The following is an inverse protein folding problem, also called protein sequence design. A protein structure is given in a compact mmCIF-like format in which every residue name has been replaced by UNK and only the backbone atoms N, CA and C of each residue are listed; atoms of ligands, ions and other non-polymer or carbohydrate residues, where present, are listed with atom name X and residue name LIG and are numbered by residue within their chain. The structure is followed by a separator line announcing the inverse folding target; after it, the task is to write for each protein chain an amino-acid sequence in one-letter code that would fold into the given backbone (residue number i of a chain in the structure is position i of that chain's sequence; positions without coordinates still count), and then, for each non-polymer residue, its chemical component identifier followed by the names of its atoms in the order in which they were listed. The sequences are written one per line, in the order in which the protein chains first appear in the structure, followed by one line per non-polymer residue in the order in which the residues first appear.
data_IF_779070857445
#
_entry.id   IF_779070857445
#
_cell.length_a   1.000
_cell.length_b   1.000
_cell.length_c   1.000
_cell.angle_alpha   90.00
_cell.angle_beta   90.00
_cell.angle_gamma   90.00
#
_symmetry.space_group_name_H-M   'P 1'
#
loop_
_entity.id
_entity.type
_entity.pdbx_description
1 polymer ?
#
# COMPACT_ATOMS: atom_id res chain seq x y z
N UNK A 1 10.65 -27.44 -9.20
CA UNK A 1 9.30 -27.12 -8.66
C UNK A 1 8.90 -26.51 -9.14
N UNK A 2 7.70 -26.89 -9.67
CA UNK A 2 7.08 -25.63 -10.89
C UNK A 2 6.59 -24.58 -9.78
N UNK A 3 7.12 -23.26 -9.92
CA UNK A 3 6.94 -21.70 -9.61
C UNK A 3 5.35 -21.45 -9.62
N UNK A 4 4.31 -22.15 -8.49
CA UNK A 4 2.74 -21.63 -9.06
C UNK A 4 2.77 -19.70 -9.14
N UNK A 5 2.30 -19.85 -10.22
CA UNK A 5 2.40 -18.48 -10.71
C UNK A 5 1.25 -17.71 -9.68
N UNK A 6 1.37 -16.46 -9.38
CA UNK A 6 0.04 -15.70 -8.63
C UNK A 6 -0.82 -16.22 -8.91
N UNK A 7 -0.91 -15.79 -9.98
CA UNK A 7 -2.44 -16.03 -10.55
C UNK A 7 -3.26 -17.13 -10.77
N UNK A 8 -2.40 -18.71 -10.25
CA UNK A 8 -2.77 -19.64 -10.01
C UNK A 8 -3.30 -19.70 -8.56
N UNK A 9 -2.75 -18.75 -7.48
CA UNK A 9 -3.40 -18.67 -6.10
C UNK A 9 -4.24 -17.98 -6.09
N UNK A 10 -4.49 -16.75 -7.16
CA UNK A 10 -5.99 -16.05 -7.24
C UNK A 10 -7.17 -16.63 -7.89
N UNK A 11 -6.76 -17.76 -8.75
CA UNK A 11 -7.88 -18.57 -9.16
C UNK A 11 -8.32 -19.79 -8.26
N UNK A 12 -7.14 -20.41 -7.27
CA UNK A 12 -7.50 -20.95 -6.30
C UNK A 12 -8.17 -20.69 -5.49
N UNK A 13 -8.12 -19.39 -4.79
CA UNK A 13 -8.75 -18.94 -3.78
C UNK A 13 -10.16 -18.14 -4.33
N UNK A 14 -10.62 -18.02 -5.46
CA UNK A 14 -11.86 -17.77 -5.99
C UNK A 14 -12.47 -19.14 -5.82
N UNK A 15 -12.12 -19.97 -6.50
CA UNK A 15 -12.52 -21.17 -6.63
C UNK A 15 -12.84 -21.51 -5.01
N UNK A 16 -12.15 -21.35 -3.86
CA UNK A 16 -12.62 -21.88 -2.57
C UNK A 16 -13.63 -21.18 -2.24
N UNK A 17 -13.74 -19.61 -2.39
CA UNK A 17 -14.47 -18.45 -1.64
C UNK A 17 -15.81 -19.19 -2.77
N UNK A 18 -15.69 -19.50 -4.04
CA UNK A 18 -16.97 -20.18 -4.61
C UNK A 18 -17.55 -21.38 -4.35
N UNK A 19 -16.49 -22.32 -3.68
CA UNK A 19 -17.18 -23.22 -3.29
C UNK A 19 -17.89 -23.18 -1.67
N UNK A 20 -17.55 -22.29 -0.85
CA UNK A 20 -17.87 -21.98 0.59
C UNK A 20 -19.89 -21.33 -0.16
N UNK A 21 -19.44 -20.72 -0.70
CA UNK A 21 -20.83 -19.59 -1.33
C UNK A 21 -21.79 -20.57 -1.60
N UNK A 22 -21.51 -21.65 -2.60
CA UNK A 22 -22.53 -22.68 -3.23
C UNK A 22 -22.73 -23.40 -2.06
N UNK A 23 -22.18 -23.80 -1.05
CA UNK A 23 -22.39 -24.52 0.26
C UNK A 23 -23.15 -23.34 1.16
N UNK A 24 -23.43 -22.16 0.78
CA UNK A 24 -24.41 -21.78 2.19
C UNK A 24 -23.80 -20.60 2.82
N UNK A 25 -22.68 -20.46 2.55
CA UNK A 25 -21.65 -20.23 3.72
C UNK A 25 -20.99 -19.01 2.90
N UNK A 26 -21.35 -17.53 3.84
CA UNK A 26 -21.33 -16.30 3.63
C UNK A 26 -19.93 -15.82 3.51
N UNK A 27 -19.20 -15.32 2.24
CA UNK A 27 -17.94 -15.04 2.49
C UNK A 27 -17.66 -13.63 2.05
N UNK A 28 -17.03 -12.26 2.95
CA UNK A 28 -16.47 -11.80 3.02
C UNK A 28 -14.69 -11.40 3.00
N UNK A 29 -14.30 -10.41 1.82
CA UNK A 29 -13.24 -10.84 1.78
C UNK A 29 -12.49 -8.81 2.61
N UNK A 30 -11.00 -8.90 2.94
CA UNK A 30 -11.05 -8.19 3.89
C UNK A 30 -9.95 -8.01 3.20
N UNK A 31 -9.46 -5.97 3.27
CA UNK A 31 -8.11 -5.65 2.76
C UNK A 31 -7.66 -6.30 1.30
N UNK A 32 -7.44 -7.25 0.72
CA UNK A 32 -7.22 -7.95 -0.38
C UNK A 32 -8.99 -8.62 -0.85
N UNK A 33 -8.50 -8.32 -2.14
CA UNK A 33 -9.96 -8.54 -2.35
C UNK A 33 -10.42 -10.06 -4.22
N UNK A 34 -11.24 -10.69 -3.89
CA UNK A 34 -11.08 -11.89 -4.94
C UNK A 34 -12.49 -11.30 -5.48
N UNK A 35 -12.39 -10.15 -6.50
CA UNK A 35 -12.94 -9.51 -7.83
C UNK A 35 -13.55 -10.46 -8.51
N UNK A 36 -13.51 -11.46 -9.02
CA UNK A 36 -14.01 -12.60 -9.75
C UNK A 36 -14.52 -13.48 -8.83
N UNK A 37 -14.47 -13.78 -7.66
CA UNK A 37 -15.65 -14.52 -6.80
C UNK A 37 -16.64 -13.88 -6.59
N UNK A 38 -17.28 -15.17 -5.88
CA UNK A 38 -18.66 -14.83 -5.50
C UNK A 38 -19.08 -14.18 -4.14
N UNK A 39 -17.93 -13.80 -3.52
CA UNK A 39 -17.92 -13.20 -1.74
C UNK A 39 -19.30 -12.04 -2.34
N UNK A 40 -20.11 -11.88 -0.63
CA UNK A 40 -21.05 -10.89 -1.03
C UNK A 40 -20.66 -9.33 -0.65
N UNK A 41 -18.97 -9.36 -0.08
CA UNK A 41 -18.73 -8.36 -0.05
C UNK A 41 -17.52 -8.11 0.02
N UNK A 42 -16.35 -6.86 0.11
CA UNK A 42 -14.80 -6.27 0.27
C UNK A 42 -15.16 -5.68 1.02
N UNK A 43 -14.37 -5.34 2.07
CA UNK A 43 -14.00 -4.50 3.46
C UNK A 43 -12.99 -4.12 3.07
N UNK A 44 -12.38 -2.50 2.71
CA UNK A 44 -10.91 -2.72 2.79
C UNK A 44 -11.02 -1.18 2.10
N UNK A 45 -9.68 -0.46 1.64
CA UNK A 45 -9.64 0.67 1.26
C UNK A 45 -9.42 0.82 -0.39
N UNK A 46 -10.30 1.56 -1.51
CA UNK A 46 -10.27 1.31 -2.56
C UNK A 46 -9.09 1.80 -3.44
N UNK A 47 -8.15 1.29 -4.52
CA UNK A 47 -6.80 1.85 -4.96
C UNK A 47 -6.94 3.13 -5.29
N UNK A 48 -8.54 3.51 -5.75
CA UNK A 48 -8.50 4.91 -6.16
C UNK A 48 -8.51 5.74 -4.83
N UNK A 49 -9.15 5.83 -3.62
CA UNK A 49 -8.65 6.32 -2.96
C UNK A 49 -7.92 6.36 -2.05
N UNK A 50 -6.96 5.35 -2.09
CA UNK A 50 -5.85 5.11 -1.22
C UNK A 50 -5.18 6.01 -2.19
N UNK A 51 -4.99 5.94 -3.68
CA UNK A 51 -4.01 6.36 -4.21
C UNK A 51 -4.21 8.00 -4.26
N UNK A 52 -5.50 8.31 -4.62
CA UNK A 52 -5.70 10.03 -3.99
C UNK A 52 -4.97 10.13 -2.46
N UNK A 53 -5.34 9.83 -1.62
CA UNK A 53 -4.98 10.15 -0.21
C UNK A 53 -3.75 10.04 -0.22
N UNK A 54 -2.36 9.14 -0.90
CA UNK A 54 -0.99 8.99 -1.12
C UNK A 54 -0.70 10.13 -1.89
N UNK A 55 -1.16 10.52 -2.87
CA UNK A 55 -1.14 11.75 -3.62
C UNK A 55 -1.23 13.06 -3.05
N UNK A 56 -2.30 13.52 -2.52
CA UNK A 56 -2.06 14.52 -1.86
C UNK A 56 -0.81 14.55 -0.71
N UNK A 57 -0.18 13.52 -0.23
CA UNK A 57 0.15 13.56 1.16
C UNK A 57 1.51 13.69 -0.05
N UNK A 58 2.22 13.18 -0.90
CA UNK A 58 3.15 13.28 -1.48
C UNK A 58 3.29 14.40 -2.18
N UNK A 59 2.70 14.80 -2.76
CA UNK A 59 2.32 16.06 -3.09
C UNK A 59 3.05 17.49 -1.91
N UNK A 60 2.35 17.30 -1.00
CA UNK A 60 3.06 18.10 0.07
C UNK A 60 4.58 18.33 0.52
N UNK A 61 5.30 16.68 0.23
CA UNK A 61 6.35 16.87 0.51
C UNK A 61 7.10 17.13 -1.01
N UNK A 62 6.70 17.20 -1.91
CA UNK A 62 7.20 17.85 -3.27
C UNK A 62 7.82 18.89 -3.11
N UNK A 63 8.97 19.69 -3.46
CA UNK A 63 9.96 21.13 -3.44
C UNK A 63 11.09 21.11 -4.52
N UNK A 64 11.13 21.97 -5.03
CA UNK A 64 11.74 22.73 -5.97
C UNK A 64 13.38 21.41 -5.82
N UNK A 65 13.60 20.99 -5.11
CA UNK A 65 14.90 19.85 -5.26
C UNK A 65 14.23 18.58 -5.83
N UNK A 66 13.19 18.27 -5.37
CA UNK A 66 12.74 16.67 -5.80
C UNK A 66 12.58 16.94 -7.15
N UNK A 67 13.20 15.48 -7.52
CA UNK A 67 13.61 14.70 -8.92
C UNK A 67 13.32 13.78 -9.39
N UNK A 68 12.97 13.09 -8.19
CA UNK A 68 12.92 11.24 -8.56
C UNK A 68 12.01 10.83 -7.05
N UNK A 69 10.67 10.32 -7.67
CA UNK A 69 10.03 9.93 -6.80
C UNK A 69 9.71 8.30 -7.24
N UNK A 70 10.26 7.22 -6.34
CA UNK A 70 9.71 6.12 -6.30
C UNK A 70 8.88 5.56 -5.61
N UNK A 71 7.77 4.76 -6.42
CA UNK A 71 6.61 3.95 -5.27
C UNK A 71 7.07 2.86 -5.54
N UNK A 72 7.26 2.12 -3.99
CA UNK A 72 7.21 0.70 -3.82
C UNK A 72 6.00 -0.03 -3.40
N UNK A 73 5.49 -1.27 -4.04
CA UNK A 73 4.26 -1.99 -3.88
C UNK A 73 4.89 -3.59 -3.55
N UNK A 74 4.10 -4.15 -2.64
CA UNK A 74 4.69 -5.97 -3.13
C UNK A 74 2.90 -6.45 -3.36
N UNK A 75 2.55 -6.00 -4.88
CA UNK A 75 0.99 -7.18 -5.43
C UNK A 75 1.55 -7.49 -6.62
N UNK A 76 0.45 -8.42 -6.98
CA UNK A 76 0.89 -9.22 -8.07
C UNK A 76 0.08 -8.44 -9.35
N UNK A 77 0.71 -7.27 -10.01
CA UNK A 77 0.49 -6.75 -11.12
C UNK A 77 1.10 -6.27 -11.78
N UNK A 78 0.81 -6.73 -13.12
CA UNK A 78 2.33 -7.07 -14.05
C UNK A 78 2.77 -5.94 -14.24
N UNK A 79 2.05 -4.29 -13.98
CA UNK A 79 2.81 -3.34 -14.14
C UNK A 79 2.01 -2.36 -12.65
N UNK A 80 2.95 -1.74 -12.04
CA UNK A 80 2.71 -0.66 -11.03
C UNK A 80 2.41 0.62 -11.63
N UNK A 81 3.09 0.87 -13.16
CA UNK A 81 2.92 2.49 -13.74
C UNK A 81 1.49 2.54 -14.28
N UNK A 82 0.63 0.94 -14.60
CA UNK A 82 -0.74 0.99 -15.25
C UNK A 82 -1.95 1.10 -13.92
N UNK A 83 -1.34 1.01 -12.96
CA UNK A 83 -2.00 0.92 -11.45
C UNK A 83 -3.20 2.25 -11.47
N UNK A 84 -3.85 1.78 -11.03
CA UNK A 84 -4.83 3.38 -10.41
C UNK A 84 -4.14 4.13 -8.84
N UNK A 85 -3.31 3.60 -8.21
CA UNK A 85 -2.66 4.39 -6.91
C UNK A 85 -1.43 5.19 -7.99
N UNK A 86 -0.95 4.40 -8.73
CA UNK A 86 0.35 4.98 -9.42
C UNK A 86 -0.30 6.20 -10.22
N UNK A 87 -1.43 6.07 -10.62
CA UNK A 87 -1.97 7.44 -11.65
C UNK A 87 -2.14 8.65 -10.92
N UNK A 88 -3.19 8.33 -9.41
CA UNK A 88 -3.39 8.83 -9.15
C UNK A 88 -2.10 9.93 -7.95
N UNK A 89 -1.08 9.38 -7.38
CA UNK A 89 0.49 9.95 -6.95
C UNK A 89 0.43 10.80 -8.07
N UNK A 90 0.69 10.26 -9.34
CA UNK A 90 1.39 10.66 -10.37
C UNK A 90 0.64 12.11 -10.61
N UNK A 91 -0.44 11.92 -11.19
CA UNK A 91 -1.49 13.53 -10.96
C UNK A 91 -1.39 14.03 -10.32
N UNK A 92 -1.23 14.08 -8.98
CA UNK A 92 -0.98 14.95 -7.79
C UNK A 92 -0.12 15.56 -7.80
N UNK A 93 1.25 14.81 -8.20
CA UNK A 93 2.70 15.18 -7.86
C UNK A 93 2.94 16.09 -9.14
N UNK A 94 1.87 15.65 -10.15
CA UNK A 94 2.99 17.09 -11.10
C UNK A 94 1.69 18.16 -11.31
N UNK A 95 0.51 18.24 -10.91
CA UNK A 95 -0.21 19.37 -10.30
C UNK A 95 0.35 20.06 -9.36
N UNK A 96 1.13 19.44 -8.55
CA UNK A 96 1.55 20.65 -6.85
C UNK A 96 3.13 21.06 -7.95
N UNK A 97 4.07 20.05 -8.54
CA UNK A 97 5.06 20.82 -8.77
C UNK A 97 5.05 21.55 -9.87
N UNK A 98 3.99 22.03 -10.53
CA UNK A 98 3.74 22.85 -12.17
C UNK A 98 4.57 22.39 -13.20
N UNK A 99 5.31 21.38 -12.84
CA UNK A 99 6.33 20.38 -14.43
C UNK A 99 6.23 19.30 -14.09
N UNK A 100 6.49 18.91 -15.67
CA UNK A 100 7.00 17.63 -15.82
C UNK A 100 8.21 17.10 -15.40
N UNK A 101 9.16 17.48 -14.81
CA UNK A 101 10.39 17.53 -14.47
C UNK A 101 10.99 16.59 -13.74
N UNK A 102 9.76 15.83 -12.58
CA UNK A 102 10.00 14.74 -12.06
C UNK A 102 9.32 13.56 -12.27
N UNK A 103 11.25 12.92 -11.98
CA UNK A 103 10.69 11.47 -12.91
C UNK A 103 9.90 10.27 -11.39
N UNK A 104 8.84 10.24 -11.87
CA UNK A 104 7.81 9.26 -11.22
C UNK A 104 8.04 7.71 -11.10
N UNK A 105 8.60 6.86 -10.76
CA UNK A 105 8.53 5.39 -11.17
C UNK A 105 7.85 4.42 -10.31
N UNK A 106 6.92 3.74 -10.60
CA UNK A 106 6.53 2.24 -9.68
C UNK A 106 6.72 1.33 -10.07
N UNK A 107 7.87 0.41 -8.87
CA UNK A 107 8.41 -0.40 -9.28
C UNK A 107 7.50 -2.12 -8.18
N UNK A 108 7.16 -2.78 -8.55
CA UNK A 108 6.75 -4.08 -7.87
C UNK A 108 7.33 -5.18 -7.52
N UNK A 109 7.34 -5.15 -5.94
CA UNK A 109 8.10 -6.50 -5.11
C UNK A 109 7.53 -7.22 -5.66
N UNK A 110 8.05 -8.58 -6.37
CA UNK A 110 7.75 -9.40 -6.34
C UNK A 110 8.22 -10.52 -5.44
N UNK A 111 8.55 -10.47 -4.47
CA UNK A 111 8.87 -11.23 -3.31
C UNK A 111 8.43 -12.31 -2.69
N UNK A 112 9.25 -13.64 -2.68
CA UNK A 112 8.21 -14.67 -2.11
C UNK A 112 8.54 -14.85 -0.53
N UNK A 113 9.93 -13.54 -0.05
CA UNK A 113 10.44 -13.56 1.36
C UNK A 113 10.80 -12.23 1.62
N UNK A 114 10.69 -11.74 3.05
CA UNK A 114 11.20 -10.83 3.32
C UNK A 114 13.11 -10.79 3.23
N UNK A 115 13.70 -11.96 3.15
CA UNK A 115 14.68 -11.44 2.47
C UNK A 115 15.26 -10.67 1.43
N UNK A 116 14.38 -11.02 0.09
CA UNK A 116 14.03 -10.59 -1.36
C UNK A 116 13.83 -9.14 -1.29
N UNK A 117 13.24 -9.14 -0.24
CA UNK A 117 12.35 -7.78 -0.26
C UNK A 117 13.54 -6.47 0.45
N UNK A 118 14.37 -7.09 1.53
CA UNK A 118 15.77 -6.30 2.08
C UNK A 118 16.17 -6.35 1.09
N UNK A 119 16.78 -7.22 0.38
CA UNK A 119 17.99 -7.27 -0.85
C UNK A 119 17.34 -6.00 -1.82
N UNK A 120 16.24 -6.10 -2.23
CA UNK A 120 15.58 -5.38 -3.64
C UNK A 120 15.26 -3.69 -2.57
N UNK A 121 15.02 -3.53 -1.47
CA UNK A 121 15.22 -2.45 -1.07
C UNK A 121 16.56 -1.75 -1.02
N UNK A 122 17.24 -2.76 -0.55
CA UNK A 122 19.14 -2.43 0.20
C UNK A 122 19.55 -1.70 -1.92
N UNK A 123 19.10 -1.83 -2.73
CA UNK A 123 19.90 -2.41 -3.96
C UNK A 123 19.50 -0.69 -4.44
N UNK A 124 18.32 -0.56 -4.10
CA UNK A 124 17.89 0.87 -4.90
C UNK A 124 18.81 2.41 -3.70
N UNK A 125 19.27 2.08 -2.58
CA UNK A 125 20.24 2.83 -1.87
C UNK A 125 21.93 2.72 -2.29
N UNK A 126 21.97 1.20 -2.67
CA UNK A 126 23.64 1.08 -3.09
C UNK A 126 24.17 2.03 -4.37
N UNK A 127 22.83 2.45 -5.17
CA UNK A 127 23.13 3.15 -6.26
C UNK A 127 23.17 4.39 -6.30
N UNK A 128 24.20 4.83 -5.79
CA UNK A 128 24.13 6.63 -5.46
C UNK A 128 23.34 7.61 -6.36
N UNK A 129 23.26 6.89 -7.29
CA UNK A 129 22.93 8.21 -8.73
C UNK A 129 21.30 8.02 -8.50
N UNK A 130 20.46 6.77 -8.38
CA UNK A 130 19.11 6.41 -8.44
C UNK A 130 18.31 6.32 -7.06
N UNK A 131 19.24 6.93 -6.01
CA UNK A 131 18.65 6.93 -4.44
C UNK A 131 17.32 7.90 -5.20
N UNK A 132 16.09 7.85 -4.14
CA UNK A 132 14.89 8.68 -5.28
C UNK A 132 15.18 10.21 -3.96
N UNK A 133 14.39 10.92 -4.40
CA UNK A 133 13.91 12.15 -3.15
C UNK A 133 13.15 11.57 -2.33
N UNK A 134 12.06 11.15 -2.46
CA UNK A 134 10.50 10.93 -2.26
C UNK A 134 10.46 9.11 -2.26
N UNK A 135 10.90 8.24 -1.07
CA UNK A 135 10.47 6.94 -1.58
C UNK A 135 8.50 6.56 -1.04
N UNK A 136 7.83 6.40 -1.59
CA UNK A 136 6.32 6.07 -1.51
C UNK A 136 6.15 4.17 -1.11
N UNK A 137 6.40 3.93 0.37
CA UNK A 137 5.88 1.99 0.49
C UNK A 137 4.58 2.12 0.46
N UNK A 138 4.24 1.00 -0.07
CA UNK A 138 2.86 1.28 -0.11
C UNK A 138 2.19 -0.41 0.57
N UNK A 139 3.24 -0.77 1.37
CA UNK A 139 2.90 -2.08 2.72
C UNK A 139 4.02 -1.55 3.57
N UNK A 140 3.54 -2.42 5.11
CA UNK A 140 4.43 -2.94 6.27
C UNK A 140 5.87 -3.08 6.17
N UNK A 141 6.01 -4.52 5.41
CA UNK A 141 7.42 -5.10 5.09
C UNK A 141 8.45 -4.04 4.25
N UNK A 142 7.61 -3.16 2.89
CA UNK A 142 8.55 -2.34 2.20
C UNK A 142 8.76 -0.90 2.85
N UNK A 143 8.31 -0.36 3.93
CA UNK A 143 7.93 0.44 4.90
C UNK A 143 9.18 0.16 5.97
N UNK A 144 9.13 -1.11 6.52
CA UNK A 144 10.43 -1.64 7.63
C UNK A 144 11.85 -1.49 6.68
N UNK A 145 12.04 -2.76 5.75
CA UNK A 145 12.97 -2.30 4.99
C UNK A 145 13.53 -0.66 4.67
N UNK A 146 12.42 -0.17 4.22
CA UNK A 146 12.79 1.38 3.70
C UNK A 146 13.79 1.91 4.85
N UNK A 147 12.56 1.93 6.21
CA UNK A 147 13.51 2.63 7.17
C UNK A 147 14.99 1.93 7.76
N UNK A 148 15.09 0.91 7.54
CA UNK A 148 16.22 0.21 7.82
C UNK A 148 17.41 0.91 6.95
N UNK A 149 17.07 0.38 5.25
CA UNK A 149 18.08 0.72 4.62
C UNK A 149 18.70 2.46 4.83
N UNK A 150 17.60 3.08 5.08
CA UNK A 150 17.90 4.31 5.55
C UNK A 150 18.72 4.81 6.33
N UNK A 151 18.74 3.84 7.65
CA UNK A 151 19.75 4.44 8.61
C UNK A 151 21.31 3.35 7.94
N UNK A 152 21.25 2.68 7.44
CA UNK A 152 22.43 1.87 7.53
C UNK A 152 23.16 3.08 6.05
N UNK A 153 22.28 3.31 5.21
CA UNK A 153 22.97 4.08 4.20
C UNK A 153 23.37 5.54 4.73
N UNK A 154 22.90 5.81 6.16
CA UNK A 154 23.08 7.23 7.11
C UNK A 154 22.26 8.25 5.83
N UNK A 155 21.20 8.22 5.33
CA UNK A 155 19.89 8.87 4.39
C UNK A 155 19.18 9.25 5.08
N UNK A 156 19.15 9.23 6.63
CA UNK A 156 17.92 10.17 7.38
C UNK A 156 17.94 11.76 6.97
N UNK A 157 16.82 12.20 6.83
CA UNK A 157 16.48 13.53 6.56
C UNK A 157 17.09 13.90 5.06
N UNK A 158 17.42 13.09 4.22
CA UNK A 158 17.99 13.51 2.78
C UNK A 158 16.48 12.87 1.65
N UNK A 159 16.43 11.51 2.15
CA UNK A 159 15.30 10.70 1.25
C UNK A 159 13.79 11.32 2.05
N UNK A 160 13.31 11.64 1.61
CA UNK A 160 11.42 11.32 2.59
C UNK A 160 10.45 10.53 2.15
N UNK A 161 10.47 9.15 3.51
CA UNK A 161 10.03 8.24 3.70
C UNK A 161 8.23 8.41 3.56
N UNK A 162 7.46 8.23 3.01
CA UNK A 162 6.11 7.65 2.88
C UNK A 162 5.45 6.49 3.27
N UNK A 163 5.11 5.86 4.44
CA UNK A 163 5.06 4.41 4.52
C UNK A 163 3.59 4.03 4.67
N UNK A 164 3.53 3.02 5.21
CA UNK A 164 2.16 2.63 5.40
C UNK A 164 2.41 1.47 6.33
N UNK A 165 1.48 1.42 7.36
CA UNK A 165 1.24 0.55 8.34
C UNK A 165 1.78 1.36 9.75
N UNK A 166 1.32 0.90 11.06
CA UNK A 166 1.50 1.45 12.51
C UNK A 166 1.79 0.61 12.89
N UNK A 167 2.83 -0.46 12.81
CA UNK A 167 3.87 -1.19 14.05
C UNK A 167 4.47 0.02 15.08
N UNK A 168 5.17 -0.81 16.43
CA UNK A 168 6.21 0.27 17.39
C UNK A 168 7.28 1.06 16.64
N UNK A 169 7.69 0.15 15.82
CA UNK A 169 9.15 0.61 15.22
C UNK A 169 9.03 1.85 14.04
N UNK A 170 7.43 1.39 13.42
CA UNK A 170 7.42 2.54 12.27
C UNK A 170 6.81 3.81 12.90
N UNK A 171 6.52 3.52 13.92
CA UNK A 171 6.16 5.16 14.53
C UNK A 171 7.25 5.39 15.45
N UNK A 172 7.84 5.30 16.04
CA UNK A 172 8.78 5.30 16.56
C UNK A 172 9.83 6.20 15.71
N UNK A 173 10.20 5.71 14.64
CA UNK A 173 10.69 6.11 12.86
C UNK A 173 10.10 7.38 12.45
N UNK A 174 8.45 6.86 12.62
CA UNK A 174 7.68 8.69 12.60
C UNK A 174 8.42 10.27 13.37
N UNK A 175 8.05 9.47 14.77
CA UNK A 175 8.80 10.51 15.81
C UNK A 175 10.13 10.64 15.98
N UNK A 176 11.19 10.14 15.53
CA UNK A 176 12.57 10.17 15.12
C UNK A 176 12.84 10.95 13.59
N UNK A 177 11.46 10.90 12.97
CA UNK A 177 12.02 11.76 11.60
C UNK A 177 12.23 11.13 10.23
N UNK A 178 12.97 9.69 10.97
CA UNK A 178 13.61 8.71 9.92
C UNK A 178 12.51 8.70 8.51
N UNK A 179 11.07 8.33 9.25
CA UNK A 179 9.99 7.73 8.47
C UNK A 179 9.29 9.64 8.43
N UNK A 180 8.94 10.02 7.44
CA UNK A 180 8.26 11.21 7.12
C UNK A 180 6.43 11.49 7.87
N UNK A 181 6.30 10.20 7.28
CA UNK A 181 4.62 9.95 7.32
C UNK A 181 4.27 8.80 7.26
N UNK A 182 3.46 7.74 7.92
CA UNK A 182 2.85 7.15 7.83
C UNK A 182 1.48 6.84 7.47
N UNK A 183 0.54 5.89 6.84
CA UNK A 183 -0.75 5.34 6.21
C UNK A 183 -1.61 4.94 7.59
N UNK A 184 -2.40 4.85 8.26
CA UNK A 184 -2.92 3.98 9.07
C UNK A 184 -4.26 4.02 8.81
N UNK A 185 -4.59 2.66 8.71
CA UNK A 185 -6.01 2.34 8.37
C UNK A 185 -7.10 2.04 9.46
N UNK A 186 -8.27 3.09 9.64
CA UNK A 186 -8.97 2.24 11.12
C UNK A 186 -9.63 1.07 11.14
N UNK A 187 -8.66 -0.13 11.93
CA UNK A 187 -8.62 -1.16 11.79
C UNK A 187 -10.14 -1.13 13.01
N UNK A 188 -10.36 -0.24 13.55
CA UNK A 188 -11.85 -0.50 14.52
C UNK A 188 -13.12 -0.21 13.11
N UNK A 189 -12.74 0.43 12.44
CA UNK A 189 -14.16 0.64 11.15
C UNK A 189 -13.40 -1.00 10.27
N UNK A 190 -12.57 -1.28 10.15
CA UNK A 190 -12.32 -2.47 9.26
C UNK A 190 -13.40 -3.70 10.23
N UNK A 191 -12.75 -3.69 11.23
CA UNK A 191 -13.57 -4.79 12.05
C UNK A 191 -15.07 -4.89 11.92
N UNK A 192 -15.20 -3.77 12.49
CA UNK A 192 -17.10 -3.38 12.39
C UNK A 192 -17.95 -3.94 11.13
N UNK A 193 -17.34 -3.14 9.88
CA UNK A 193 -17.43 -3.31 9.06
C UNK A 193 -17.24 -4.85 7.97
N UNK A 194 -16.55 -5.74 8.44
CA UNK A 194 -16.53 -7.52 8.62
C UNK A 194 -17.89 -7.66 8.70
N UNK A 195 -17.77 -7.42 10.78
CA UNK A 195 -19.15 -8.42 10.76
C UNK A 195 -20.08 -7.71 10.68
N UNK A 196 -20.61 -5.91 9.86
CA UNK A 196 -21.62 -5.60 9.43
C UNK A 196 -22.21 -6.50 8.21
N UNK A 197 -21.29 -6.87 7.08
CA UNK A 197 -21.51 -7.34 6.17
C UNK A 197 -21.77 -8.96 5.64
N UNK A 198 -21.16 -9.40 7.23
CA UNK A 198 -21.25 -10.34 7.22
C UNK A 198 -22.98 -10.90 7.91
N UNK A 199 -23.29 -9.72 9.15
CA UNK A 199 -24.59 -10.03 9.75
C UNK A 199 -25.55 -9.83 8.76
N UNK A 200 -25.31 -8.39 8.36
CA UNK A 200 -26.55 -7.88 7.03
C UNK A 200 -26.69 -9.00 5.95
N UNK A 201 -26.33 -9.98 5.47
CA UNK A 201 -26.41 -10.86 4.43
C UNK A 201 -27.29 -11.88 5.26
N UNK A 202 -26.69 -12.63 6.47
CA UNK A 202 -27.17 -13.56 6.75
C UNK A 202 -28.83 -13.40 7.57
N UNK A 203 -29.06 -11.74 7.82
CA UNK A 203 -30.12 -11.55 8.47
C UNK A 203 -31.53 -11.09 7.00
N UNK A 204 -30.87 -10.24 6.25
CA UNK A 204 -31.46 -9.83 4.84
C UNK A 204 -31.32 -10.12 4.04
N UNK A 205 -30.62 -11.54 3.86
CA UNK A 205 -29.85 -12.05 2.66
C UNK A 205 -29.57 -10.97 1.56
N UNK A 206 -28.88 -9.63 2.09
CA UNK A 206 -28.02 -8.64 0.92
C UNK A 206 -27.07 -7.82 1.71
N UNK A 207 -25.93 -7.53 1.51
CA UNK A 207 -25.16 -6.86 1.97
C UNK A 207 -24.58 -5.75 1.05
N UNK A 208 -23.96 -4.33 1.28
CA UNK A 208 -23.29 -3.71 0.11
C UNK A 208 -22.04 -4.93 -0.32
N UNK A 209 -21.64 -4.32 -1.79
CA UNK A 209 -20.77 -4.98 -2.24
C UNK A 209 -19.37 -4.49 -2.05
N UNK A 210 -18.94 -3.44 -1.40
CA UNK A 210 -17.87 -3.00 -0.66
C UNK A 210 -18.42 -2.42 0.54
N UNK A 211 -17.36 -1.75 0.92
CA UNK A 211 -17.44 -0.84 2.26
C UNK A 211 -16.10 -0.42 2.22
N UNK A 212 -15.72 0.91 2.56
CA UNK A 212 -14.76 1.28 2.26
C UNK A 212 -14.09 1.41 3.97
N UNK A 213 -12.75 1.70 4.18
CA UNK A 213 -12.44 1.81 5.27
C UNK A 213 -11.69 2.94 5.59
N UNK A 214 -11.46 3.97 6.56
CA UNK A 214 -11.07 5.37 6.41
C UNK A 214 -9.47 4.90 6.35
N UNK A 215 -8.74 5.90 5.88
CA UNK A 215 -7.46 6.20 6.31
C UNK A 215 -7.07 7.50 6.54
N UNK A 216 -5.95 7.33 7.66
CA UNK A 216 -4.99 8.57 7.98
C UNK A 216 -3.76 8.40 7.86
N UNK A 217 -3.35 9.85 7.86
CA UNK A 217 -1.43 10.04 7.51
C UNK A 217 -0.96 10.41 9.12
N UNK A 218 -0.39 9.89 9.70
CA UNK A 218 0.64 10.08 10.90
C UNK A 218 1.78 10.35 10.33
N UNK A 219 2.27 11.74 10.38
CA UNK A 219 3.67 12.39 11.04
C UNK A 219 3.76 12.66 12.06
N UNK A 220 4.58 13.45 12.37
CA UNK A 220 5.51 13.41 13.82
C UNK A 220 4.37 14.40 14.40
N UNK A 221 3.85 15.21 13.98
CA UNK A 221 2.95 16.01 14.74
C UNK A 221 1.64 15.42 15.70
N UNK A 222 1.27 13.82 15.07
CA UNK A 222 -0.14 13.29 15.26
C UNK A 222 1.07 11.89 16.36
N UNK A 223 2.19 11.67 16.05
CA UNK A 223 2.67 10.61 17.32
C UNK A 223 2.86 11.36 18.40
N UNK A 224 2.67 11.86 18.71
CA UNK A 224 3.02 12.76 20.17
C UNK A 224 1.99 12.27 21.27
#
# INVERSE_FOLDING_TARGET
FPTRRSSDLEAGLEEAINTAVRNGIPVVTVMSDAVHSRRQSFVGVSDYQLGMAYGEIVAKYVDENTKKILILQKRDIDDMNESQIYTQISNAVKMAAGSEDIEIKGRNLLSTGTFETEEAVTDIFQQKRNVPDILVCMDEETTECARQAILDFNLAGKVKIIGYYTSEDILAAVEKGVISVTCDVDTTQLGQYSVEAVTSYIEDGRTNSFYNVDNNFLDRTAVK
#
